data_IF_127493981921
#
_entry.id   IF_127493981921
#
_cell.length_a   1.000
_cell.length_b   1.000
_cell.length_c   1.000
_cell.angle_alpha   90.00
_cell.angle_beta   90.00
_cell.angle_gamma   90.00
#
_symmetry.space_group_name_H-M   'P 1'
#
loop_
_entity.id
_entity.type
_entity.pdbx_description
1 polymer ?
#
# COMPACT_ATOMS: atom_id res chain seq x y z
N UNK A 1 -1.41 43.24 -6.45
CA UNK A 1 -1.30 41.98 -6.55
C UNK A 1 -0.15 41.61 -5.91
N UNK A 2 -0.14 41.04 -4.61
CA UNK A 2 1.18 39.93 -4.17
C UNK A 2 0.22 38.72 -4.64
N UNK A 3 1.45 38.37 -5.68
CA UNK A 3 1.55 36.74 -5.81
C UNK A 3 1.85 36.01 -4.68
N UNK A 4 0.90 35.66 -3.87
CA UNK A 4 1.32 34.41 -3.54
C UNK A 4 2.43 33.46 -3.54
N UNK A 5 3.86 32.80 -3.52
CA UNK A 5 4.40 31.92 -3.95
C UNK A 5 3.70 30.72 -3.32
N UNK A 6 2.84 30.32 -3.75
CA UNK A 6 2.69 29.17 -3.19
C UNK A 6 3.46 27.90 -3.74
N UNK A 7 4.21 26.70 -3.01
CA UNK A 7 5.21 25.84 -2.80
C UNK A 7 4.15 24.85 -4.33
N UNK A 8 5.14 24.83 -5.16
CA UNK A 8 5.08 24.06 -6.08
C UNK A 8 4.05 22.41 -6.16
N UNK A 9 4.11 22.04 -4.91
CA UNK A 9 3.26 21.19 -4.38
C UNK A 9 1.60 21.36 -4.60
N UNK A 10 1.29 22.77 -4.65
CA UNK A 10 0.07 23.29 -4.40
C UNK A 10 -0.55 24.07 -5.64
N UNK A 11 0.12 23.47 -6.17
CA UNK A 11 -0.19 24.27 -7.59
C UNK A 11 -1.48 23.22 -7.94
N UNK A 12 -1.85 21.91 -8.05
CA UNK A 12 -3.34 21.09 -8.05
C UNK A 12 -4.24 21.76 -7.42
N UNK A 13 -3.86 22.13 -6.31
CA UNK A 13 -4.77 23.19 -5.36
C UNK A 13 -5.21 23.92 -5.97
N UNK A 14 -4.75 25.07 -6.39
CA UNK A 14 -5.20 26.51 -7.36
C UNK A 14 -6.44 25.86 -8.28
N UNK A 15 -5.68 25.00 -8.57
CA UNK A 15 -6.84 24.20 -10.09
C UNK A 15 -8.51 23.88 -9.28
N UNK A 16 -7.83 23.06 -8.45
CA UNK A 16 -9.19 22.53 -7.87
C UNK A 16 -10.08 23.93 -7.15
N UNK A 17 -9.29 24.64 -6.13
CA UNK A 17 -9.91 25.49 -5.69
C UNK A 17 -10.76 26.64 -7.30
N UNK A 18 -10.09 26.63 -8.38
CA UNK A 18 -10.62 27.17 -9.27
C UNK A 18 -11.72 26.99 -9.27
N UNK A 19 -11.64 25.35 -9.79
CA UNK A 19 -13.40 24.56 -9.77
C UNK A 19 -14.39 24.45 -9.36
N UNK A 20 -14.08 25.15 -7.71
CA UNK A 20 -15.02 25.07 -6.81
C UNK A 20 -15.06 26.54 -6.63
N UNK A 21 -14.87 27.52 -7.45
CA UNK A 21 -15.10 28.83 -7.96
C UNK A 21 -16.46 29.02 -8.94
N UNK A 22 -16.73 27.88 -9.84
CA UNK A 22 -17.44 27.73 -10.70
C UNK A 22 -18.69 27.23 -10.05
N UNK A 23 -18.98 26.96 -8.66
CA UNK A 23 -19.91 26.22 -8.04
C UNK A 23 -19.84 27.29 -6.96
N UNK A 24 -20.07 28.69 -6.72
CA UNK A 24 -19.99 29.67 -6.43
C UNK A 24 -19.48 29.83 -4.87
N UNK A 25 -18.52 29.11 -4.45
CA UNK A 25 -16.99 29.14 -3.44
C UNK A 25 -15.77 29.80 -4.05
N UNK A 26 -16.05 31.09 -2.86
CA UNK A 26 -14.69 31.70 -3.07
C UNK A 26 -13.29 31.22 -3.11
N UNK A 27 -12.19 31.44 -3.81
CA UNK A 27 -10.98 31.17 -3.74
C UNK A 27 -10.40 31.60 -1.86
N UNK A 28 -9.65 30.52 -1.66
CA UNK A 28 -8.90 31.37 -0.42
C UNK A 28 -7.03 31.33 -0.81
N UNK A 29 -6.49 32.57 -0.99
CA UNK A 29 -4.89 32.42 -1.21
C UNK A 29 -5.02 32.09 0.22
N UNK A 30 -3.98 30.79 0.44
CA UNK A 30 -3.56 30.20 1.81
C UNK A 30 -1.65 30.34 1.90
N UNK A 31 -1.27 30.79 2.60
CA UNK A 31 0.17 30.35 2.53
C UNK A 31 0.73 29.94 3.62
N UNK A 32 1.42 28.61 3.79
CA UNK A 32 1.70 27.88 5.03
C UNK A 32 3.38 28.47 5.29
N UNK A 33 3.12 28.99 6.65
CA UNK A 33 4.53 29.40 7.51
C UNK A 33 4.68 28.78 8.67
N UNK A 34 5.52 27.83 9.30
CA UNK A 34 5.95 27.88 10.62
C UNK A 34 4.80 27.04 11.30
N UNK A 35 3.95 26.07 10.86
CA UNK A 35 2.90 25.77 11.29
C UNK A 35 1.55 26.49 11.00
N UNK A 36 1.65 27.85 10.97
CA UNK A 36 0.15 28.87 10.76
C UNK A 36 0.07 28.83 9.59
N UNK A 37 -1.34 29.40 9.16
CA UNK A 37 -2.10 29.91 7.82
C UNK A 37 -2.42 31.14 7.66
N UNK A 38 -1.50 31.68 6.86
CA UNK A 38 -1.17 33.31 6.51
C UNK A 38 -2.45 33.23 5.20
N UNK A 39 -3.82 33.96 5.79
CA UNK A 39 -4.79 34.18 4.81
C UNK A 39 -4.04 35.65 4.23
N UNK A 40 -4.06 35.74 2.46
CA UNK A 40 -4.33 36.94 2.05
C UNK A 40 -5.76 37.73 2.47
N UNK A 41 -6.04 38.67 1.84
CA UNK A 41 -7.08 39.68 1.89
C UNK A 41 -8.63 39.16 0.82
N UNK A 42 -7.95 38.13 0.23
CA UNK A 42 -8.37 37.83 -1.25
C UNK A 42 -9.38 36.71 -1.70
N UNK A 43 -9.89 36.53 0.19
CA UNK A 43 -11.03 35.36 -0.21
C UNK A 43 -12.19 35.73 -1.36
N UNK A 44 -12.18 36.70 -1.56
CA UNK A 44 -13.82 37.16 -2.32
C UNK A 44 -13.41 37.48 -3.70
N UNK A 45 -13.77 36.76 -4.57
CA UNK A 45 -13.78 36.91 -6.09
C UNK A 45 -14.70 37.74 -6.66
N UNK A 46 -15.06 39.08 -5.77
CA UNK A 46 -16.05 39.99 -6.65
C UNK A 46 -15.43 41.16 -6.23
N UNK A 47 -14.44 41.51 -5.53
CA UNK A 47 -14.05 42.96 -5.51
C UNK A 47 -12.04 42.83 -4.47
N UNK A 48 -10.99 42.98 -5.23
CA UNK A 48 -10.26 42.95 -3.99
C UNK A 48 -10.19 44.36 -3.02
N UNK A 49 -10.45 44.09 -2.15
CA UNK A 49 -10.41 45.10 -1.23
C UNK A 49 -9.12 45.61 -0.67
N UNK A 50 -8.05 46.53 -1.07
CA UNK A 50 -7.16 46.05 -0.72
C UNK A 50 -6.43 46.78 0.58
N UNK A 51 -7.32 46.68 1.32
CA UNK A 51 -7.07 47.04 3.01
C UNK A 51 -6.93 46.16 4.08
N UNK A 52 -7.43 45.15 3.53
CA UNK A 52 -7.72 44.09 4.70
C UNK A 52 -6.64 43.54 5.40
N UNK A 53 -6.32 43.21 7.41
CA UNK A 53 -5.12 42.60 6.92
C UNK A 53 -4.80 41.64 7.33
N UNK A 54 -4.00 41.15 7.25
CA UNK A 54 -3.63 39.58 6.44
C UNK A 54 -3.66 39.18 8.36
N UNK A 55 -5.03 38.30 8.12
CA UNK A 55 -4.88 37.21 9.17
C UNK A 55 -4.20 35.97 9.48
N UNK A 56 -3.24 35.72 10.38
CA UNK A 56 -2.77 34.55 11.14
C UNK A 56 -3.62 33.97 11.46
N UNK A 57 -3.39 32.45 11.20
CA UNK A 57 -4.35 30.96 11.73
C UNK A 57 -3.23 30.31 12.44
N UNK A 58 -3.17 30.11 13.26
CA UNK A 58 -2.08 28.52 13.85
C UNK A 58 -3.00 27.35 13.76
N UNK A 59 -2.13 26.68 13.25
CA UNK A 59 -2.76 24.85 12.84
C UNK A 59 -2.04 23.94 13.08
N UNK A 60 -2.83 22.80 13.86
CA UNK A 60 -1.42 21.75 14.40
C UNK A 60 -0.25 21.41 12.92
N UNK A 61 0.91 21.28 13.88
CA UNK A 61 1.77 20.43 12.83
C UNK A 61 0.95 19.54 11.79
N UNK A 62 0.49 18.18 13.40
CA UNK A 62 -0.41 17.20 12.35
C UNK A 62 -1.38 17.61 11.07
N UNK A 63 -1.96 18.91 11.02
CA UNK A 63 -2.81 18.98 9.91
C UNK A 63 -1.77 19.76 8.49
N UNK A 64 -0.59 20.87 8.80
CA UNK A 64 0.27 20.80 7.70
C UNK A 64 0.40 19.63 7.30
N UNK A 65 0.86 18.32 7.95
CA UNK A 65 1.90 17.42 7.14
C UNK A 65 0.80 16.42 6.43
N UNK A 66 -0.72 16.65 7.21
CA UNK A 66 -2.00 15.82 6.02
C UNK A 66 -2.19 16.55 4.99
N UNK A 67 -1.79 18.51 4.64
CA UNK A 67 -2.19 19.05 3.55
C UNK A 67 -1.13 18.61 2.96
N UNK A 68 0.20 18.74 3.35
CA UNK A 68 1.19 18.42 2.56
C UNK A 68 1.05 16.71 1.50
N UNK A 69 0.72 16.11 2.23
CA UNK A 69 0.16 14.50 1.79
C UNK A 69 -0.54 14.46 0.72
N UNK A 70 -1.96 15.51 1.54
CA UNK A 70 -2.82 15.67 0.41
C UNK A 70 -2.78 16.05 -0.80
N UNK A 71 -1.31 17.22 -0.68
CA UNK A 71 -1.25 18.42 -2.13
C UNK A 71 -0.04 16.88 -2.85
N UNK A 72 0.90 16.21 -2.63
CA UNK A 72 1.73 15.53 -2.89
C UNK A 72 0.60 14.45 -3.82
N UNK A 73 -0.54 14.04 -3.38
CA UNK A 73 -1.19 12.87 -4.53
C UNK A 73 -2.15 13.45 -5.02
N UNK A 74 -2.31 13.42 -6.29
CA UNK A 74 -3.32 14.34 -7.09
C UNK A 74 -4.87 13.99 -6.86
N UNK A 75 -5.54 13.40 -5.86
CA UNK A 75 -6.35 13.07 -5.61
C UNK A 75 -7.72 14.07 -5.90
N UNK A 76 -8.25 14.60 -6.78
CA UNK A 76 -9.09 15.58 -6.17
C UNK A 76 -9.90 15.80 -5.26
N UNK A 77 -10.42 14.55 -4.79
CA UNK A 77 -11.28 14.44 -3.68
C UNK A 77 -10.43 15.09 -2.34
N UNK A 78 -9.56 14.33 -2.56
CA UNK A 78 -7.93 15.09 -0.91
C UNK A 78 -8.04 17.02 -1.06
N UNK A 79 -8.18 17.51 -2.25
CA UNK A 79 -8.22 18.65 -2.45
C UNK A 79 -9.73 19.30 -2.05
N UNK A 80 -10.63 19.02 -2.68
CA UNK A 80 -11.89 19.96 -2.13
C UNK A 80 -12.25 19.44 -0.16
N UNK A 81 -11.84 18.13 -0.21
CA UNK A 81 -11.70 18.28 1.34
C UNK A 81 -10.90 19.01 2.00
N UNK A 82 -9.33 18.80 1.60
CA UNK A 82 -8.75 20.17 2.21
C UNK A 82 -9.15 21.46 1.99
N UNK A 83 -9.77 22.12 0.89
CA UNK A 83 -10.29 23.50 0.54
C UNK A 83 -11.25 23.53 1.77
N UNK A 84 -12.61 22.84 1.29
CA UNK A 84 -13.69 22.95 2.85
C UNK A 84 -13.07 22.99 4.25
N UNK A 85 -11.54 22.59 4.60
CA UNK A 85 -11.57 22.48 5.94
C UNK A 85 -10.33 23.94 5.69
N UNK A 86 -10.14 24.26 5.77
CA UNK A 86 -9.36 25.34 5.25
C UNK A 86 -10.13 26.78 5.29
N UNK A 87 -10.91 26.66 4.50
CA UNK A 87 -12.30 27.56 4.31
C UNK A 87 -12.84 27.97 5.63
N UNK A 88 -13.60 26.74 6.48
CA UNK A 88 -13.97 26.90 7.56
C UNK A 88 -12.88 27.39 9.05
N UNK A 89 -11.22 27.20 8.22
CA UNK A 89 -10.99 27.51 9.78
C UNK A 89 -10.63 29.31 9.51
N UNK A 90 -10.52 29.48 8.06
CA UNK A 90 -10.64 31.04 7.89
C UNK A 90 -11.93 31.91 7.84
N UNK A 91 -12.46 31.28 8.02
CA UNK A 91 -14.12 32.17 7.88
C UNK A 91 -15.01 32.29 8.82
N UNK A 92 -14.74 30.70 9.88
CA UNK A 92 -15.34 30.64 11.16
C UNK A 92 -15.00 30.57 12.22
N UNK A 93 -13.50 30.93 11.72
CA UNK A 93 -12.50 31.18 13.33
C UNK A 93 -12.61 29.51 13.79
N UNK A 94 -12.68 28.45 13.10
CA UNK A 94 -13.10 26.99 13.45
C UNK A 94 -11.78 26.49 13.95
N UNK A 95 -11.84 26.16 15.34
CA UNK A 95 -10.43 25.52 16.03
C UNK A 95 -10.20 24.11 16.16
N UNK A 96 -9.37 23.80 15.08
CA UNK A 96 -8.88 22.94 14.52
C UNK A 96 -8.63 21.76 15.67
N UNK A 97 -8.73 21.91 16.90
CA UNK A 97 -8.62 20.65 18.17
C UNK A 97 -10.05 20.26 18.30
N UNK A 98 -10.93 20.36 17.89
CA UNK A 98 -12.23 19.67 17.40
C UNK A 98 -12.03 18.97 16.20
N UNK A 99 -11.55 19.36 15.61
CA UNK A 99 -10.88 18.62 14.17
C UNK A 99 -10.55 17.06 14.21
N UNK A 100 -10.33 16.41 15.09
CA UNK A 100 -10.27 14.90 15.28
C UNK A 100 -11.40 14.38 15.00
N UNK A 101 -12.67 14.92 15.00
CA UNK A 101 -13.87 14.24 15.30
C UNK A 101 -14.83 14.97 13.96
N UNK A 102 -14.37 16.07 12.97
CA UNK A 102 -14.63 16.27 11.72
C UNK A 102 -14.53 15.15 11.06
N UNK A 103 -15.91 15.49 10.43
CA UNK A 103 -16.24 14.30 9.01
C UNK A 103 -15.36 14.09 8.02
N UNK A 104 -14.70 15.82 7.68
CA UNK A 104 -13.87 15.98 6.35
C UNK A 104 -12.42 16.07 6.75
N UNK A 105 -11.86 15.94 8.02
CA UNK A 105 -10.91 16.00 8.49
C UNK A 105 -10.71 14.51 8.68
N UNK A 106 -11.51 13.57 9.21
CA UNK A 106 -11.32 12.24 9.38
C UNK A 106 -11.00 11.81 7.72
N UNK A 107 -11.99 12.06 6.80
CA UNK A 107 -12.31 11.82 5.19
C UNK A 107 -10.68 12.00 4.69
N UNK A 108 -10.46 12.90 4.87
CA UNK A 108 -9.09 13.61 4.61
C UNK A 108 -7.67 12.95 5.09
N UNK A 109 -7.66 12.14 6.13
CA UNK A 109 -6.82 11.30 7.13
C UNK A 109 -7.17 10.22 6.15
N UNK A 110 -8.02 9.55 6.04
CA UNK A 110 -8.29 8.36 4.99
C UNK A 110 -7.69 7.98 3.88
N UNK A 111 -7.82 9.06 3.38
CA UNK A 111 -7.71 9.50 1.35
C UNK A 111 -6.36 10.32 2.01
N UNK A 112 -5.44 10.19 2.95
CA UNK A 112 -4.19 11.07 3.10
C UNK A 112 -3.08 9.54 3.59
N UNK A 113 -3.52 8.63 3.25
CA UNK A 113 -3.00 7.11 3.64
C UNK A 113 -2.27 6.83 2.21
N UNK A 114 -1.19 6.46 2.76
CA UNK A 114 -0.35 5.78 1.56
C UNK A 114 -1.32 4.21 0.81
N UNK A 115 -1.49 4.74 -0.67
CA UNK A 115 -2.28 3.29 -0.93
C UNK A 115 -1.93 3.57 -2.74
N UNK A 116 -1.92 2.51 -2.69
CA UNK A 116 -2.00 2.03 -4.23
C UNK A 116 -3.19 2.08 -5.19
N UNK A 117 -3.64 2.41 -4.60
CA UNK A 117 -5.60 2.21 -5.45
C UNK A 117 -5.58 3.19 -6.90
N UNK A 118 -4.80 4.14 -6.83
CA UNK A 118 -4.51 5.13 -7.44
C UNK A 118 -3.97 4.99 -8.84
N UNK A 119 -2.82 3.81 -8.51
CA UNK A 119 -1.85 3.12 -10.08
C UNK A 119 -2.71 1.85 -10.22
N UNK A 120 -3.78 0.82 -9.83
CA UNK A 120 -4.11 -0.17 -9.95
C UNK A 120 -5.29 0.50 -11.51
N UNK A 121 -5.34 -0.13 -12.38
CA UNK A 121 -6.04 0.23 -13.19
C UNK A 121 -6.90 -0.93 -13.25
N UNK A 122 -8.09 -0.02 -13.89
CA UNK A 122 -9.88 -0.64 -14.13
C UNK A 122 -9.50 -1.78 -15.30
N UNK A 123 -9.42 -3.04 -14.83
CA UNK A 123 -8.53 -4.24 -16.18
C UNK A 123 -8.88 -5.66 -15.93
N UNK A 124 -9.09 -6.52 -16.92
CA UNK A 124 -9.09 -7.68 -17.11
C UNK A 124 -8.28 -8.57 -16.61
N UNK A 125 -6.81 -8.17 -17.21
CA UNK A 125 -5.51 -8.62 -17.46
C UNK A 125 -4.51 -8.74 -16.62
N UNK A 126 -3.74 -9.71 -15.95
CA UNK A 126 -2.58 -9.97 -15.36
C UNK A 126 -1.22 -8.87 -15.95
N UNK A 127 -1.59 -9.02 -17.06
CA UNK A 127 -0.25 -8.51 -17.72
C UNK A 127 -0.77 -7.25 -18.14
N UNK A 128 -1.75 -6.31 -18.18
CA UNK A 128 -2.00 -5.31 -17.74
C UNK A 128 -1.41 -4.72 -16.11
N UNK A 129 -1.91 -5.49 -15.18
CA UNK A 129 -1.46 -4.75 -13.93
C UNK A 129 0.01 -5.35 -14.03
N UNK A 130 0.37 -6.28 -14.34
CA UNK A 130 2.80 -6.19 -14.50
C UNK A 130 3.03 -4.70 -15.11
N UNK A 131 2.16 -4.28 -16.03
CA UNK A 131 2.86 -2.89 -16.91
C UNK A 131 2.84 -1.99 -15.55
N UNK A 132 1.45 -2.00 -15.69
CA UNK A 132 0.98 -0.69 -14.38
C UNK A 132 1.96 -0.81 -13.05
N UNK A 133 2.18 -1.79 -12.42
CA UNK A 133 3.15 -1.96 -10.78
C UNK A 133 4.41 -1.24 -11.22
N UNK A 134 4.99 -1.14 -12.36
CA UNK A 134 6.29 -0.75 -12.77
C UNK A 134 6.04 0.85 -12.17
N UNK A 135 5.02 1.33 -12.53
CA UNK A 135 4.89 2.76 -12.10
C UNK A 135 3.95 2.77 -10.85
N UNK A 136 3.93 2.26 -9.97
CA UNK A 136 3.44 2.68 -8.60
C UNK A 136 4.17 3.29 -7.66
N UNK A 137 3.26 4.44 -7.17
CA UNK A 137 4.17 5.16 -5.84
C UNK A 137 3.51 5.56 -4.66
N UNK A 138 2.32 3.97 -4.62
CA UNK A 138 1.63 4.12 -3.27
C UNK A 138 2.02 4.05 -2.00
N UNK A 139 3.53 3.92 -1.58
CA UNK A 139 4.00 3.60 -0.28
C UNK A 139 5.66 4.51 -1.07
N UNK A 140 5.85 4.45 0.57
CA UNK A 140 7.49 5.19 -0.10
C UNK A 140 8.32 4.17 0.02
N UNK A 141 8.31 2.79 -0.40
CA UNK A 141 9.40 1.55 -0.72
C UNK A 141 9.46 1.55 -2.13
N UNK A 142 9.10 2.66 -2.66
CA UNK A 142 9.42 2.43 -4.50
C UNK A 142 10.39 3.24 -4.56
N UNK A 143 10.99 4.61 -3.95
CA UNK A 143 11.92 5.45 -3.57
C UNK A 143 13.30 4.54 -3.54
N UNK A 144 13.30 3.22 -2.62
CA UNK A 144 14.87 2.56 -2.43
C UNK A 144 14.60 1.11 -3.00
N UNK A 145 13.47 0.42 -3.55
CA UNK A 145 13.69 -0.48 -4.33
C UNK A 145 14.46 -0.22 -5.66
N UNK A 146 14.74 -1.33 -6.19
CA UNK A 146 15.01 -1.47 -7.85
C UNK A 146 14.39 -1.31 -8.77
N UNK A 147 12.85 -1.89 -8.25
CA UNK A 147 11.70 -1.91 -8.97
C UNK A 147 10.81 -2.84 -8.66
N UNK A 148 9.40 -2.15 -8.67
CA UNK A 148 8.21 -3.65 -8.69
C UNK A 148 8.76 -4.78 -8.76
N UNK A 149 8.45 -5.38 -7.47
CA UNK A 149 8.36 -7.31 -8.06
C UNK A 149 6.75 -7.55 -8.41
N UNK A 150 6.40 -7.96 -9.37
CA UNK A 150 4.72 -8.67 -9.79
C UNK A 150 4.80 -10.17 -9.27
N UNK A 151 3.55 -10.67 -9.67
CA UNK A 151 3.49 -12.17 -9.99
C UNK A 151 4.22 -12.49 -11.44
N UNK A 152 4.22 -14.24 -10.99
CA UNK A 152 4.30 -15.12 -12.07
C UNK A 152 3.36 -16.17 -11.94
N UNK A 153 2.73 -16.70 -13.17
CA UNK A 153 2.24 -17.83 -13.23
C UNK A 153 1.09 -17.43 -14.30
N UNK A 154 0.29 -17.98 -14.43
CA UNK A 154 -0.79 -18.01 -15.60
C UNK A 154 -2.33 -17.46 -14.93
N UNK A 155 -2.93 -16.65 -15.17
CA UNK A 155 -4.06 -15.88 -14.86
C UNK A 155 -5.04 -16.94 -14.43
N UNK A 156 -5.03 -18.33 -15.25
CA UNK A 156 -6.53 -19.11 -14.65
C UNK A 156 -5.59 -20.32 -13.93
N UNK A 157 -4.68 -19.62 -13.00
CA UNK A 157 -3.80 -20.55 -11.87
C UNK A 157 -5.32 -21.02 -11.19
N UNK A 158 -5.23 -22.41 -10.63
CA UNK A 158 -5.64 -23.02 -9.46
C UNK A 158 -5.06 -22.82 -8.04
N UNK A 159 -4.18 -22.27 -7.97
CA UNK A 159 -3.55 -22.21 -6.34
C UNK A 159 -2.67 -20.95 -6.86
N UNK A 160 -2.99 -20.12 -5.99
CA UNK A 160 -2.32 -18.94 -5.71
C UNK A 160 -1.63 -18.65 -4.57
N UNK A 161 -0.13 -18.89 -4.73
CA UNK A 161 0.91 -18.52 -3.69
C UNK A 161 1.48 -16.87 -2.92
N UNK A 162 1.24 -16.62 -1.87
CA UNK A 162 1.21 -15.03 -1.40
C UNK A 162 2.40 -15.37 -0.71
N UNK A 163 3.37 -14.71 -0.90
CA UNK A 163 4.76 -14.08 0.39
C UNK A 163 4.13 -12.86 0.52
N UNK A 164 5.50 -12.50 0.89
CA UNK A 164 4.97 -11.31 2.39
C UNK A 164 5.87 -10.21 1.38
N UNK A 165 6.56 -10.04 1.13
CA UNK A 165 7.70 -8.67 0.05
C UNK A 165 8.82 -9.34 -0.17
N UNK A 166 9.11 -9.38 -1.92
CA UNK A 166 10.36 -9.59 -2.64
C UNK A 166 11.72 -9.43 -1.66
N UNK A 167 12.63 -10.21 -2.08
CA UNK A 167 13.92 -10.31 -0.92
C UNK A 167 14.59 -9.53 -2.40
N UNK A 168 15.94 -9.46 -1.71
CA UNK A 168 17.07 -9.08 -2.46
C UNK A 168 17.43 -9.25 -4.11
N UNK A 169 17.53 -10.80 -4.22
CA UNK A 169 17.33 -11.21 -5.72
C UNK A 169 16.31 -10.93 -6.37
N UNK A 170 15.07 -11.03 -5.89
CA UNK A 170 13.53 -10.95 -6.24
C UNK A 170 13.65 -9.48 -6.77
N UNK A 171 14.20 -8.21 -5.85
CA UNK A 171 14.25 -7.04 -6.04
C UNK A 171 15.23 -6.77 -7.51
N UNK A 172 16.32 -7.76 -7.35
CA UNK A 172 16.99 -7.12 -8.57
C UNK A 172 16.88 -8.04 -10.22
N UNK A 173 16.28 -9.18 -10.28
CA UNK A 173 15.85 -9.57 -11.00
C UNK A 173 14.72 -9.71 -11.63
N UNK A 174 13.24 -8.57 -10.59
CA UNK A 174 11.97 -8.41 -10.84
C UNK A 174 10.80 -9.54 -11.68
N UNK A 175 11.54 -10.65 -10.77
CA UNK A 175 10.60 -11.90 -10.13
C UNK A 175 10.48 -12.72 -8.98
N UNK A 176 9.28 -12.98 -8.54
CA UNK A 176 9.38 -13.61 -7.17
C UNK A 176 9.54 -14.78 -7.29
N UNK A 177 10.08 -15.13 -5.86
CA UNK A 177 10.61 -16.08 -5.26
C UNK A 177 11.56 -16.43 -6.25
N UNK A 178 12.60 -15.82 -6.46
CA UNK A 178 14.51 -16.06 -7.45
C UNK A 178 15.69 -16.05 -6.68
N UNK A 179 15.36 -16.24 -4.98
CA UNK A 179 16.22 -16.06 -4.47
C UNK A 179 16.34 -17.48 -3.91
N UNK A 180 17.26 -17.37 -2.83
CA UNK A 180 17.14 -19.15 -1.73
C UNK A 180 16.16 -19.21 -1.14
N UNK A 181 15.24 -18.15 -0.91
CA UNK A 181 14.06 -18.57 -0.62
C UNK A 181 13.05 -19.43 -1.32
N UNK A 182 13.30 -19.34 -2.83
CA UNK A 182 12.37 -19.27 -4.13
C UNK A 182 12.79 -20.83 -3.97
N UNK A 183 14.14 -21.24 -4.01
CA UNK A 183 14.95 -22.59 -4.11
C UNK A 183 14.59 -23.90 -3.10
N UNK A 184 14.13 -22.89 -1.65
CA UNK A 184 13.92 -23.87 -0.95
C UNK A 184 12.19 -23.86 -1.02
N UNK A 185 11.44 -23.31 -1.55
CA UNK A 185 9.87 -23.38 -1.87
C UNK A 185 10.00 -24.17 -3.28
N UNK A 186 10.65 -24.05 -4.38
CA UNK A 186 10.76 -25.10 -5.63
C UNK A 186 11.07 -27.08 -5.33
N UNK A 187 12.18 -26.86 -4.84
CA UNK A 187 12.32 -28.15 -3.87
C UNK A 187 11.03 -28.48 -3.57
N UNK A 188 10.53 -27.85 -2.05
CA UNK A 188 9.16 -28.32 -1.97
C UNK A 188 8.17 -28.80 -2.38
N UNK A 189 7.94 -27.91 -3.43
CA UNK A 189 6.97 -27.72 -4.32
C UNK A 189 7.07 -29.09 -4.96
N UNK A 190 8.31 -29.40 -6.00
CA UNK A 190 9.01 -30.36 -6.06
C UNK A 190 8.57 -31.91 -5.62
N UNK A 191 8.92 -31.94 -4.63
CA UNK A 191 8.61 -33.15 -3.67
C UNK A 191 7.01 -33.47 -3.80
N UNK A 192 5.71 -32.60 -3.62
CA UNK A 192 4.89 -32.87 -3.43
C UNK A 192 3.94 -32.84 -4.72
N UNK A 193 5.01 -32.78 -5.91
CA UNK A 193 4.49 -32.90 -6.98
C UNK A 193 3.66 -31.77 -7.13
N UNK A 194 3.59 -30.54 -7.11
CA UNK A 194 3.26 -29.21 -7.86
C UNK A 194 4.22 -29.02 -8.75
N UNK A 195 3.61 -28.44 -9.76
CA UNK A 195 4.29 -27.81 -10.77
C UNK A 195 3.93 -26.24 -10.65
N UNK A 196 5.59 -25.80 -10.20
CA UNK A 196 5.73 -24.80 -10.37
C UNK A 196 4.60 -23.38 -11.38
N UNK A 197 5.03 -23.65 -12.68
CA UNK A 197 4.65 -22.93 -13.45
C UNK A 197 3.12 -23.15 -13.69
N UNK A 198 2.17 -23.79 -13.04
CA UNK A 198 1.17 -23.93 -13.22
C UNK A 198 -0.12 -22.85 -11.60
N UNK A 199 1.25 -22.18 -11.23
CA UNK A 199 1.01 -21.68 -10.08
C UNK A 199 0.81 -20.26 -10.04
N UNK A 200 -0.18 -19.49 -9.59
CA UNK A 200 0.09 -18.38 -9.51
C UNK A 200 0.85 -17.74 -8.32
N UNK A 201 2.06 -17.28 -8.39
CA UNK A 201 2.99 -16.70 -7.47
C UNK A 201 3.46 -14.74 -7.10
N UNK A 202 3.20 -14.78 -6.16
CA UNK A 202 3.43 -13.36 -5.54
C UNK A 202 3.41 -13.21 -4.07
N UNK A 203 3.43 -11.55 -3.91
CA UNK A 203 3.61 -11.24 -2.62
C UNK A 203 2.35 -10.02 -2.13
N UNK A 204 2.20 -9.97 -0.83
CA UNK A 204 1.50 -9.02 -0.49
C UNK A 204 2.21 -7.27 -0.80
N UNK A 205 3.19 -7.59 -0.38
CA UNK A 205 4.08 -6.55 -1.02
C UNK A 205 5.03 -6.17 -2.29
N UNK A 206 4.72 -4.65 -2.60
CA UNK A 206 5.38 -5.55 -4.52
C UNK A 206 6.56 -4.63 -4.82
N UNK A 207 7.40 -4.15 -3.37
CA UNK A 207 8.73 -3.34 -3.41
C UNK A 207 9.06 -4.04 -2.12
N UNK A 208 10.65 -4.17 -2.49
CA UNK A 208 11.85 -4.77 -1.73
C UNK A 208 11.43 -3.71 -0.53
N UNK A 209 11.55 -3.69 0.96
CA UNK A 209 12.33 -3.02 2.34
C UNK A 209 13.10 -3.80 2.58
N UNK A 210 14.35 -2.71 2.86
CA UNK A 210 15.69 -3.43 2.93
C UNK A 210 16.30 -2.24 4.30
N UNK A 211 16.85 -2.77 4.85
CA UNK A 211 18.55 -1.20 5.38
C UNK A 211 19.58 -2.05 4.98
N UNK A 212 20.46 -0.37 4.75
CA UNK A 212 21.62 -0.73 3.96
C UNK A 212 22.33 -1.23 5.53
N UNK A 213 23.10 -1.83 5.26
CA UNK A 213 24.20 -2.34 6.07
C UNK A 213 25.63 -2.39 5.83
N UNK A 214 26.62 -1.42 5.54
CA UNK A 214 27.46 -0.96 4.39
C UNK A 214 27.23 -1.19 3.27
N UNK A 215 27.66 -2.15 2.09
CA UNK A 215 27.01 -2.64 0.66
C UNK A 215 26.22 -3.65 0.82
N UNK A 216 25.90 -4.04 1.91
CA UNK A 216 24.77 -4.97 2.24
C UNK A 216 22.96 -4.54 2.28
N UNK A 217 22.17 -5.45 1.36
CA UNK A 217 20.74 -4.97 2.01
C UNK A 217 20.22 -6.23 2.47
N UNK A 218 19.52 -5.59 3.63
CA UNK A 218 19.09 -5.83 5.00
C UNK A 218 17.55 -6.31 4.80
N UNK A 219 17.11 -7.43 4.95
CA UNK A 219 15.65 -7.37 4.38
C UNK A 219 15.01 -7.22 5.39
N UNK A 220 14.00 -6.36 5.51
CA UNK A 220 12.71 -5.45 6.71
C UNK A 220 11.91 -6.03 6.64
N UNK A 221 10.85 -6.97 7.60
CA UNK A 221 9.38 -7.15 7.41
C UNK A 221 8.58 -5.48 7.23
N UNK A 222 7.76 -5.44 6.15
CA UNK A 222 7.24 -4.23 5.87
C UNK A 222 6.18 -3.98 6.64
N UNK A 223 5.98 -2.58 7.36
CA UNK A 223 5.03 -2.46 8.12
C UNK A 223 3.50 -2.49 7.77
N UNK A 224 2.67 -2.61 8.99
CA UNK A 224 0.95 -2.80 8.20
C UNK A 224 0.79 -1.47 7.50
N UNK A 225 1.03 -0.52 7.62
CA UNK A 225 0.81 1.00 6.90
C UNK A 225 1.38 0.33 5.52
N UNK A 226 2.75 -0.13 5.18
CA UNK A 226 3.19 -0.38 3.89
C UNK A 226 2.49 -1.73 2.85
N UNK A 227 2.18 -2.51 4.37
CA UNK A 227 0.95 -3.66 3.47
C UNK A 227 -0.01 -3.13 3.64
N UNK A 228 -0.80 -2.35 3.94
CA UNK A 228 -2.10 -1.77 3.83
C UNK A 228 -1.89 -0.75 2.40
N UNK A 229 -1.05 -0.44 2.14
CA UNK A 229 -1.23 0.64 0.86
C UNK A 229 -0.99 -0.19 -0.47
N UNK A 230 -0.05 -1.17 -0.02
CA UNK A 230 0.40 -2.12 -1.44
C UNK A 230 -0.91 -3.14 -1.33
N UNK A 231 -2.12 -2.81 -1.07
CA UNK A 231 -3.40 -4.56 -0.82
C UNK A 231 -4.36 -4.54 -1.95
N UNK A 232 -4.69 -2.72 -2.57
CA UNK A 232 -4.97 -2.96 -3.95
C UNK A 232 -4.53 -3.54 -5.42
N UNK A 233 -3.12 -4.30 -5.04
CA UNK A 233 -2.98 -4.78 -6.29
C UNK A 233 -2.94 -6.20 -5.87
N UNK A 234 -2.65 -6.68 -4.71
CA UNK A 234 -3.15 -8.07 -4.23
C UNK A 234 -4.55 -8.76 -4.58
N UNK A 235 -5.30 -8.04 -4.00
CA UNK A 235 -6.99 -7.84 -4.30
C UNK A 235 -7.05 -7.47 -5.86
N UNK A 236 -6.56 -7.07 -6.60
CA UNK A 236 -7.20 -7.33 -7.69
C UNK A 236 -6.17 -8.37 -8.83
N UNK A 237 -5.60 -8.59 -8.21
CA UNK A 237 -4.39 -9.94 -8.72
C UNK A 237 -5.19 -10.94 -8.48
N UNK A 238 -6.11 -11.48 -7.30
CA UNK A 238 -6.73 -12.64 -6.72
C UNK A 238 -8.02 -12.25 -7.52
N UNK A 239 -8.24 -11.04 -7.46
CA UNK A 239 -9.68 -10.83 -8.12
C UNK A 239 -9.93 -11.54 -9.86
N UNK A 240 -8.53 -11.23 -10.02
CA UNK A 240 -8.70 -11.62 -11.88
C UNK A 240 -8.72 -12.92 -12.00
N UNK A 241 -7.43 -13.40 -10.95
CA UNK A 241 -7.10 -15.20 -10.98
C UNK A 241 -8.27 -15.78 -11.06
N UNK A 242 -8.72 -15.55 -9.53
CA UNK A 242 -9.66 -16.48 -9.10
C UNK A 242 -9.17 -17.64 -8.24
N UNK A 243 -8.57 -17.90 -8.11
CA UNK A 243 -7.68 -19.37 -7.28
C UNK A 243 -8.54 -19.79 -6.80
N UNK A 244 -9.03 -21.40 -7.04
CA UNK A 244 -9.83 -22.18 -6.11
C UNK A 244 -8.84 -22.21 -4.62
N UNK A 245 -7.65 -22.35 -4.54
CA UNK A 245 -6.46 -22.31 -3.47
C UNK A 245 -5.72 -21.19 -2.88
N UNK A 246 -5.74 -20.43 -1.75
CA UNK A 246 -4.65 -19.36 -1.98
C UNK A 246 -3.78 -20.25 -0.26
N UNK A 247 -2.41 -19.97 -0.63
CA UNK A 247 -1.56 -20.13 0.24
C UNK A 247 -0.79 -19.02 0.41
N UNK A 248 -0.58 -18.71 1.69
CA UNK A 248 -0.47 -17.58 2.75
C UNK A 248 1.30 -18.11 2.91
N UNK A 249 2.42 -17.51 2.63
CA UNK A 249 3.42 -17.91 3.08
C UNK A 249 4.31 -17.05 3.82
N UNK A 250 4.13 -17.68 5.46
CA UNK A 250 4.59 -17.09 6.47
C UNK A 250 3.60 -15.99 7.15
N UNK A 251 3.39 -15.70 8.32
CA UNK A 251 2.38 -14.67 9.36
C UNK A 251 2.40 -13.76 8.26
N UNK A 252 2.93 -12.67 7.99
CA UNK A 252 2.43 -11.15 7.74
C UNK A 252 1.86 -11.65 6.22
N UNK A 253 2.07 -12.17 5.68
CA UNK A 253 1.51 -12.95 4.29
C UNK A 253 -0.31 -13.31 4.77
N UNK A 254 0.05 -14.36 6.10
CA UNK A 254 -1.35 -14.95 6.14
C UNK A 254 -2.36 -14.02 7.13
N UNK A 255 -1.75 -12.74 7.72
CA UNK A 255 -2.31 -11.32 8.40
C UNK A 255 -3.02 -10.56 7.62
N UNK A 256 -2.46 -10.34 6.43
CA UNK A 256 -2.93 -9.45 5.57
C UNK A 256 -4.11 -10.02 4.77
N UNK A 257 -4.53 -11.25 4.71
CA UNK A 257 -5.32 -12.10 3.44
C UNK A 257 -6.14 -12.83 4.60
N UNK A 258 -6.15 -13.15 5.78
CA UNK A 258 -6.97 -13.70 6.77
C UNK A 258 -7.18 -13.10 7.21
N UNK A 259 -6.32 -12.40 8.12
CA UNK A 259 -6.59 -11.56 9.27
C UNK A 259 -6.17 -11.01 10.62
N UNK A 260 -5.73 -10.29 11.38
CA UNK A 260 -4.98 -9.70 12.17
C UNK A 260 -4.68 -10.37 13.75
N UNK A 261 -5.69 -11.37 13.64
CA UNK A 261 -6.09 -12.09 14.73
C UNK A 261 -4.75 -13.55 14.56
N UNK A 262 -4.85 -13.58 13.17
CA UNK A 262 -4.30 -14.97 12.67
C UNK A 262 -2.51 -15.44 13.20
N UNK A 263 -2.59 -16.48 13.65
CA UNK A 263 -1.41 -17.28 14.88
C UNK A 263 -0.66 -18.73 14.21
N UNK A 264 0.19 -17.53 13.23
CA UNK A 264 0.44 -19.15 12.23
C UNK A 264 0.89 -20.13 12.97
N UNK A 265 1.76 -20.25 13.76
CA UNK A 265 2.42 -21.32 14.38
C UNK A 265 1.30 -22.04 15.34
N UNK A 266 0.53 -21.33 15.56
CA UNK A 266 -1.07 -22.48 15.99
C UNK A 266 -2.15 -23.24 14.75
N UNK A 267 -2.18 -22.60 13.94
CA UNK A 267 -3.47 -22.66 12.55
C UNK A 267 -2.61 -22.68 10.99
N UNK A 268 -1.78 -23.10 11.03
CA UNK A 268 -0.75 -23.43 10.05
C UNK A 268 -1.46 -24.55 9.36
N UNK A 269 -1.61 -24.81 8.27
CA UNK A 269 -1.85 -26.43 7.71
C UNK A 269 -3.70 -26.54 7.48
N UNK A 270 -3.92 -25.74 8.62
CA UNK A 270 -5.53 -25.78 8.59
C UNK A 270 -6.44 -25.02 7.25
N UNK A 271 -7.44 -25.35 7.08
CA UNK A 271 -8.26 -24.96 5.92
C UNK A 271 -9.53 -23.53 6.27
N UNK A 272 -9.40 -22.68 5.87
CA UNK A 272 -10.00 -21.63 6.24
C UNK A 272 -11.04 -21.02 5.60
N UNK A 273 -12.34 -20.65 5.30
CA UNK A 273 -12.84 -19.80 4.24
C UNK A 273 -11.87 -18.35 4.29
N UNK A 274 -12.17 -17.81 3.38
CA UNK A 274 -11.74 -16.24 3.32
C UNK A 274 -12.90 -15.79 1.62
N UNK A 275 -12.03 -14.05 1.73
CA UNK A 275 -13.28 -13.42 0.33
C UNK A 275 -12.13 -13.85 -0.62
N UNK A 276 -10.52 -14.78 -0.39
CA UNK A 276 -10.38 -14.78 -1.84
C UNK A 276 -10.49 -16.13 -2.52
N UNK A 277 -10.97 -17.40 -1.03
CA UNK A 277 -11.41 -18.74 -1.81
C UNK A 277 -12.13 -19.32 -0.79
N UNK A 278 -12.67 -19.99 -0.99
CA UNK A 278 -13.03 -21.27 0.01
C UNK A 278 -11.99 -22.14 0.93
N UNK A 279 -10.86 -22.24 0.00
CA UNK A 279 -9.97 -22.84 0.80
C UNK A 279 -8.51 -21.77 0.74
N UNK A 280 -8.05 -21.48 1.80
CA UNK A 280 -7.08 -20.81 1.90
C UNK A 280 -6.41 -21.18 3.46
N UNK A 281 -5.67 -21.23 2.99
CA UNK A 281 -4.14 -22.10 4.19
C UNK A 281 -2.96 -20.68 4.11
N UNK A 282 -2.07 -20.98 6.07
CA UNK A 282 -1.11 -20.32 5.90
C UNK A 282 -0.23 -21.62 6.13
N UNK A 283 1.12 -21.65 5.94
CA UNK A 283 2.05 -22.25 6.12
C UNK A 283 3.80 -21.44 6.67
N UNK A 284 4.38 -21.73 7.04
CA UNK A 284 5.87 -20.71 7.54
C UNK A 284 5.89 -20.61 6.11
N UNK A 285 7.11 -19.09 5.65
CA UNK A 285 7.59 -18.70 5.09
C UNK A 285 8.97 -19.51 4.50
N UNK A 286 9.20 -20.13 3.26
CA UNK A 286 10.47 -20.79 2.86
C UNK A 286 11.83 -20.09 3.44
N UNK A 287 11.62 -19.48 3.55
CA UNK A 287 12.95 -18.23 4.30
C UNK A 287 13.41 -18.52 5.65
N UNK A 288 12.32 -18.91 6.49
CA UNK A 288 12.80 -20.03 7.74
C UNK A 288 12.90 -20.85 8.23
N UNK A 289 13.28 -21.63 6.88
CA UNK A 289 13.98 -22.76 6.95
C UNK A 289 15.85 -22.36 7.16
N UNK A 290 15.67 -21.53 5.84
CA UNK A 290 17.17 -20.93 5.72
C UNK A 290 17.56 -20.06 6.95
N UNK A 291 16.83 -19.39 7.81
CA UNK A 291 16.92 -18.55 9.35
C UNK A 291 17.41 -18.82 10.17
N UNK A 292 16.76 -20.62 10.37
CA UNK A 292 16.81 -21.42 11.47
C UNK A 292 18.45 -21.38 11.78
N UNK A 293 18.71 -21.82 12.66
CA UNK A 293 20.20 -21.53 13.36
C UNK A 293 20.79 -22.89 13.49
N UNK A 294 19.49 -23.97 13.60
CA UNK A 294 20.08 -25.33 14.03
C UNK A 294 19.65 -26.45 13.39
N UNK A 295 20.42 -27.47 12.72
CA UNK A 295 20.15 -27.92 11.72
C UNK A 295 19.14 -28.65 11.69
N UNK A 296 18.32 -29.31 12.89
CA UNK A 296 17.06 -29.53 13.61
C UNK A 296 16.10 -29.08 13.31
N UNK A 297 15.85 -27.89 13.69
CA UNK A 297 15.08 -26.70 13.27
C UNK A 297 14.46 -26.08 12.25
N UNK A 298 15.93 -26.39 11.41
CA UNK A 298 15.91 -25.98 9.78
C UNK A 298 14.63 -27.15 9.11
N UNK A 299 15.07 -28.72 9.68
CA UNK A 299 14.49 -29.66 9.05
C UNK A 299 13.15 -29.66 9.54
N UNK A 300 13.00 -29.54 11.06
CA UNK A 300 11.21 -29.19 11.28
C UNK A 300 10.36 -28.41 10.88
N UNK A 301 11.01 -27.17 10.17
CA UNK A 301 10.27 -25.99 9.16
C UNK A 301 10.00 -26.42 7.91
N UNK A 302 11.24 -27.27 7.37
CA UNK A 302 10.97 -28.44 6.20
C UNK A 302 9.89 -28.83 6.13
N UNK A 303 9.62 -30.09 7.39
CA UNK A 303 8.76 -30.86 7.46
C UNK A 303 7.43 -29.95 7.63
N UNK A 304 7.04 -28.99 7.98
CA UNK A 304 6.36 -28.36 8.12
C UNK A 304 5.60 -27.52 6.83
N UNK A 305 6.52 -27.10 6.12
CA UNK A 305 6.28 -26.77 4.66
C UNK A 305 5.91 -27.77 3.86
N UNK A 306 6.88 -28.56 3.82
CA UNK A 306 5.60 -30.08 2.72
C UNK A 306 4.80 -30.77 3.72
N UNK A 307 4.57 -30.98 4.85
CA UNK A 307 3.34 -31.25 5.05
C UNK A 307 2.36 -30.62 5.04
N UNK A 308 2.03 -28.92 4.81
CA UNK A 308 1.00 -27.89 4.54
C UNK A 308 0.96 -28.27 3.05
N UNK A 309 1.73 -28.15 2.53
CA UNK A 309 1.88 -28.13 0.92
C UNK A 309 1.25 -29.41 0.34
N UNK A 310 1.58 -30.58 0.94
CA UNK A 310 1.03 -31.69 0.71
C UNK A 310 -0.37 -31.97 0.92
N UNK A 311 -1.07 -30.78 1.88
CA UNK A 311 -2.88 -31.06 1.61
C UNK A 311 -3.08 -29.95 0.64
N UNK A 312 -2.34 -29.52 -0.02
CA UNK A 312 -2.45 -28.39 -0.98
C UNK A 312 -2.89 -29.13 -1.93
N UNK A 313 -1.47 -30.20 -2.42
CA UNK A 313 -1.63 -30.83 -3.83
C UNK A 313 -2.57 -32.08 -3.55
N UNK A 314 -3.25 -32.46 -2.48
CA UNK A 314 -4.38 -33.19 -2.30
C UNK A 314 -5.38 -33.28 -2.48
N UNK A 315 -5.89 -31.68 -2.30
CA UNK A 315 -6.71 -30.81 -2.39
C UNK A 315 -7.43 -30.68 -3.91
N UNK A 316 -6.21 -30.69 -5.00
CA UNK A 316 -6.10 -29.94 -6.26
C UNK A 316 -6.59 -31.31 -7.02
N UNK A 317 -6.11 -32.71 -6.70
CA UNK A 317 -6.30 -33.80 -7.47
C UNK A 317 -7.89 -34.86 -7.49
N UNK A 318 -8.54 -34.13 -6.15
CA UNK A 318 -9.71 -34.53 -5.97
C UNK A 318 -10.98 -33.59 -6.83
#
# INVERSE_FOLDING_TARGET
MREARIDPTFESWQSAARGLLREGIPPAEVQWNDGSIVQSSLLSLTAPRATEPVTEYRVPARFIELAQRAAANRDPRRWELLYRILWRIVRENHELLSAERDADVISLMELSQPSARPFVPDTKSVDTLREAVKGCRGCELYKFATQAVFSRGPQDAKIALVGEVPGDQEDLRGAPFVGPAGEVLDRALAQVRLNREELYVTNAVKHFKFERVGKRRIHKTPTPIEVAACRPWIETELTLVHPQIVVCLGATAARSMIGDQFRLMKQHGQWLKTQWSEQTMATIHPSAVLRADDPSMQDRNYAILLEDLGKVAAAVRT
#
